data_IF_355158785765
#
_entry.id   IF_355158785765
#
_cell.length_a   1.000
_cell.length_b   1.000
_cell.length_c   1.000
_cell.angle_alpha   90.00
_cell.angle_beta   90.00
_cell.angle_gamma   90.00
#
_symmetry.space_group_name_H-M   'P 1'
#
loop_
_entity.id
_entity.type
_entity.pdbx_description
1 polymer ?
#
# COMPACT_ATOMS: atom_id res chain seq x y z
N UNK A 1 -10.71 -10.42 -5.23
CA UNK A 1 -10.06 -9.02 -4.87
C UNK A 1 -10.63 -7.80 -4.72
N UNK A 2 -11.29 -6.82 -5.30
CA UNK A 2 -11.95 -5.44 -5.33
C UNK A 2 -12.88 -5.36 -4.07
N UNK A 3 -13.54 -6.55 -3.56
CA UNK A 3 -15.17 -6.50 -2.88
C UNK A 3 -14.22 -6.88 -1.25
N UNK A 4 -13.18 -7.26 -0.75
CA UNK A 4 -12.04 -7.48 0.59
C UNK A 4 -11.96 -6.44 0.94
N UNK A 5 -11.42 -5.35 -0.21
CA UNK A 5 -10.68 -4.05 0.86
C UNK A 5 -10.81 -3.03 1.33
N UNK A 6 -12.56 -2.74 1.12
CA UNK A 6 -13.03 -1.66 2.10
C UNK A 6 -13.22 -1.95 3.32
N UNK A 7 -13.62 -3.47 3.90
CA UNK A 7 -13.29 -3.50 5.20
C UNK A 7 -12.15 -3.49 5.94
N UNK A 8 -10.73 -3.95 5.08
CA UNK A 8 -9.72 -3.38 5.95
C UNK A 8 -8.80 -2.31 5.85
N UNK A 9 -9.77 -0.92 5.29
CA UNK A 9 -8.91 0.15 5.60
C UNK A 9 -9.72 0.98 6.81
N UNK A 10 -9.26 1.70 7.19
CA UNK A 10 -10.44 2.95 8.47
C UNK A 10 -10.97 3.67 7.60
N UNK A 11 -12.01 4.21 8.19
CA UNK A 11 -13.24 4.84 7.43
C UNK A 11 -12.17 6.56 7.07
N UNK A 12 -11.02 6.64 8.44
CA UNK A 12 -10.08 7.81 8.66
C UNK A 12 -9.11 7.93 8.05
N UNK A 13 -8.79 6.38 7.16
CA UNK A 13 -7.32 6.38 6.98
C UNK A 13 -6.91 7.41 5.80
N UNK A 14 -5.32 7.85 6.30
CA UNK A 14 -4.88 8.40 5.20
C UNK A 14 -3.53 7.27 4.58
N UNK A 15 -3.86 7.73 3.13
CA UNK A 15 -2.34 7.01 2.21
C UNK A 15 -1.78 8.22 1.21
N UNK A 16 -0.44 7.78 1.53
CA UNK A 16 0.51 8.50 0.66
C UNK A 16 0.97 7.80 -0.73
N UNK A 17 0.93 7.90 -2.06
CA UNK A 17 1.35 7.25 -2.77
C UNK A 17 2.04 8.21 -3.22
N UNK A 18 2.54 7.57 -4.74
CA UNK A 18 3.94 8.30 -5.58
C UNK A 18 2.84 9.87 -6.16
N UNK A 19 1.72 9.53 -6.15
CA UNK A 19 0.54 10.04 -7.32
C UNK A 19 0.05 11.03 -6.56
N UNK A 20 -0.24 11.29 -4.92
CA UNK A 20 -0.77 12.49 -4.40
C UNK A 20 -0.79 11.51 -2.75
N UNK A 21 -1.85 12.36 -2.06
CA UNK A 21 -1.93 12.22 -0.76
C UNK A 21 -4.17 11.56 -0.86
N UNK A 22 -4.27 11.18 -0.16
CA UNK A 22 -5.61 10.38 0.01
C UNK A 22 -6.74 10.62 1.44
N UNK A 23 -7.40 10.63 1.37
CA UNK A 23 -7.65 10.80 3.00
C UNK A 23 -9.29 10.01 2.58
N UNK A 24 -9.73 8.80 3.43
CA UNK A 24 -11.23 8.81 3.50
C UNK A 24 -10.99 7.28 2.99
N UNK A 25 -11.42 6.64 3.35
CA UNK A 25 -12.20 4.90 2.48
C UNK A 25 -12.44 5.08 1.40
N UNK A 26 -13.19 5.95 0.81
CA UNK A 26 -13.74 5.99 -0.94
C UNK A 26 -12.72 7.10 -1.72
N UNK A 27 -11.77 7.37 -1.52
CA UNK A 27 -10.61 8.58 -1.73
C UNK A 27 -9.77 7.18 -2.14
N UNK A 28 -9.40 6.62 -0.85
CA UNK A 28 -8.61 5.40 -1.26
C UNK A 28 -8.58 4.50 -1.75
N UNK A 29 -10.18 3.77 -1.91
CA UNK A 29 -10.50 2.89 -2.73
C UNK A 29 -10.24 3.55 -4.14
N UNK A 30 -10.87 4.59 -4.56
CA UNK A 30 -10.54 5.22 -5.99
C UNK A 30 -9.17 5.14 -6.54
N UNK A 31 -8.23 5.74 -5.76
CA UNK A 31 -6.90 5.75 -6.04
C UNK A 31 -6.23 4.24 -6.56
N UNK A 32 -6.61 3.03 -5.58
CA UNK A 32 -5.72 2.03 -5.66
C UNK A 32 -6.86 1.21 -7.03
N UNK A 33 -8.06 1.81 -6.85
CA UNK A 33 -9.04 0.88 -8.44
C UNK A 33 -7.87 1.70 -9.53
N UNK A 34 -7.84 2.76 -9.62
CA UNK A 34 -7.22 3.55 -11.26
C UNK A 34 -5.80 3.16 -10.84
N UNK A 35 -5.37 2.54 -9.99
CA UNK A 35 -3.86 2.05 -10.34
C UNK A 35 -3.98 0.82 -11.06
N UNK A 36 -4.62 -0.21 -10.67
CA UNK A 36 -5.40 -1.29 -10.36
C UNK A 36 -5.80 -1.15 -12.78
N UNK A 37 -6.54 -0.58 -12.83
CA UNK A 37 -7.04 -0.26 -14.15
C UNK A 37 -6.21 0.37 -14.89
N UNK A 38 -5.12 0.48 -14.54
CA UNK A 38 -3.76 0.79 -15.05
C UNK A 38 -2.84 0.10 -15.28
N UNK A 39 -2.67 -1.19 -14.53
CA UNK A 39 -1.67 -1.62 -14.67
C UNK A 39 -2.42 -2.69 -15.34
N UNK A 40 -2.36 -3.39 -15.85
CA UNK A 40 -2.79 -5.13 -16.47
C UNK A 40 -1.89 -6.24 -16.05
N UNK A 41 -2.50 -6.91 -15.75
CA UNK A 41 -1.78 -8.44 -15.18
C UNK A 41 -0.67 -8.15 -14.30
N UNK A 42 -0.91 -6.94 -13.31
CA UNK A 42 -0.44 -6.66 -12.02
C UNK A 42 0.32 -8.02 -11.42
N UNK A 43 1.29 -8.30 -11.21
CA UNK A 43 2.11 -9.59 -10.16
C UNK A 43 2.39 -8.72 -9.15
N UNK A 44 1.81 -7.96 -8.16
CA UNK A 44 2.03 -7.37 -6.84
C UNK A 44 2.83 -8.34 -5.59
N UNK A 45 3.80 -7.99 -5.08
CA UNK A 45 4.74 -8.51 -3.83
C UNK A 45 4.93 -7.54 -2.70
N UNK A 46 4.78 -7.77 -1.55
CA UNK A 46 5.33 -7.56 -0.41
C UNK A 46 6.31 -8.43 0.49
N UNK A 47 8.13 -7.84 0.69
CA UNK A 47 8.60 -8.72 1.32
C UNK A 47 9.47 -8.02 2.61
N UNK A 48 9.77 -8.78 3.56
CA UNK A 48 11.08 -8.48 4.12
C UNK A 48 10.25 -7.61 5.14
N UNK A 49 9.05 -7.87 5.48
CA UNK A 49 7.94 -7.20 6.82
C UNK A 49 8.67 -7.30 7.73
N UNK A 50 8.37 -5.96 8.48
CA UNK A 50 8.97 -6.09 9.90
C UNK A 50 7.98 -4.69 10.67
N UNK A 51 7.50 -5.59 11.53
CA UNK A 51 6.89 -4.46 12.74
C UNK A 51 7.84 -3.80 13.53
N UNK A 52 7.48 -2.33 13.74
CA UNK A 52 9.06 -1.96 14.55
C UNK A 52 8.44 -1.11 16.04
N UNK A 53 6.64 -1.12 15.47
CA UNK A 53 5.92 -0.99 17.03
C UNK A 53 4.58 -1.75 16.88
N UNK A 54 4.46 -2.73 18.14
CA UNK A 54 3.43 -3.60 17.85
C UNK A 54 3.10 -3.84 19.42
N UNK A 55 1.59 -3.20 19.27
CA UNK A 55 0.73 -3.71 20.99
C UNK A 55 -0.59 -4.28 20.61
N UNK A 56 -1.54 -4.39 21.60
CA UNK A 56 -3.00 -5.20 21.45
C UNK A 56 -4.00 -4.23 20.58
N UNK A 57 -3.51 -2.86 20.13
CA UNK A 57 -3.97 -2.22 19.39
C UNK A 57 -3.93 -1.25 18.75
N UNK A 58 -2.32 -1.14 18.20
CA UNK A 58 -1.79 -0.74 16.75
C UNK A 58 -0.39 -1.86 16.37
N UNK A 59 0.23 -1.18 15.21
CA UNK A 59 0.78 -1.98 14.64
C UNK A 59 1.20 -0.67 13.55
N UNK A 60 3.17 -0.57 13.46
CA UNK A 60 3.51 -0.11 12.92
C UNK A 60 4.52 -0.73 11.97
N UNK A 61 4.78 -1.03 10.33
CA UNK A 61 5.05 -2.06 9.79
C UNK A 61 5.29 -1.76 8.60
N UNK A 62 6.86 -2.04 8.62
CA UNK A 62 7.94 -1.41 7.56
C UNK A 62 7.62 -2.83 6.19
N UNK A 63 8.22 -2.62 5.05
CA UNK A 63 8.54 -3.61 4.07
C UNK A 63 8.79 -3.25 2.64
N UNK A 64 9.28 -3.89 1.85
CA UNK A 64 9.98 -3.63 0.41
C UNK A 64 9.06 -4.18 -0.67
N UNK A 65 8.56 -3.82 -1.51
CA UNK A 65 7.30 -3.98 -2.30
C UNK A 65 8.05 -4.00 -3.73
N UNK A 66 7.38 -5.26 -4.59
CA UNK A 66 7.93 -4.78 -6.31
C UNK A 66 6.51 -5.10 -7.01
N UNK A 67 5.99 -4.60 -7.91
CA UNK A 67 5.36 -5.07 -9.12
C UNK A 67 5.97 -5.07 -9.78
N UNK A 68 5.30 -5.66 -11.45
CA UNK A 68 5.55 -6.05 -12.65
C UNK A 68 4.20 -5.92 -13.46
N UNK A 69 3.90 -5.57 -14.73
CA UNK A 69 2.71 -5.54 -14.89
C UNK A 69 2.55 -5.37 -16.47
N UNK A 70 1.48 -4.86 -17.54
CA UNK A 70 0.98 -4.00 -18.67
C UNK A 70 0.85 -2.60 -18.28
N UNK A 71 1.55 -1.63 -18.92
CA UNK A 71 1.22 -0.31 -18.47
C UNK A 71 1.12 -0.13 -20.21
N UNK A 72 0.06 0.45 -20.67
CA UNK A 72 -0.37 0.34 -22.02
C UNK A 72 -0.13 -1.37 -22.60
N UNK A 73 0.63 -1.08 -23.84
CA UNK A 73 1.58 -2.03 -24.25
C UNK A 73 2.87 -2.64 -23.79
N UNK A 74 3.48 -1.55 -22.94
CA UNK A 74 4.54 -1.90 -22.66
C UNK A 74 4.83 -2.33 -21.11
N UNK A 75 5.40 -3.86 -21.23
CA UNK A 75 5.58 -4.12 -19.83
C UNK A 75 6.67 -3.30 -18.78
N UNK A 76 6.18 -2.98 -17.82
CA UNK A 76 6.92 -2.54 -16.46
C UNK A 76 7.27 -3.05 -15.59
N UNK A 77 7.76 -2.88 -14.37
CA UNK A 77 8.59 -3.30 -13.14
C UNK A 77 8.82 -1.92 -12.58
N UNK A 78 8.68 -1.95 -10.81
CA UNK A 78 9.21 -1.40 -10.25
C UNK A 78 9.20 -2.05 -8.48
N UNK A 79 10.21 -1.29 -7.93
CA UNK A 79 10.40 -1.72 -6.81
C UNK A 79 9.94 -0.39 -5.87
N UNK A 80 9.80 -0.45 -4.38
CA UNK A 80 9.67 0.67 -3.24
C UNK A 80 9.49 -0.26 -2.48
N UNK A 81 9.15 1.05 -1.08
CA UNK A 81 8.95 0.75 0.24
C UNK A 81 7.91 1.34 0.55
N UNK A 82 7.17 0.70 1.84
CA UNK A 82 6.02 0.53 2.80
C UNK A 82 6.25 0.91 3.84
N UNK A 83 5.27 1.65 4.25
CA UNK A 83 5.05 1.56 6.11
C UNK A 83 3.21 1.79 5.90
N UNK A 84 2.77 0.57 6.65
CA UNK A 84 1.57 0.06 6.97
C UNK A 84 1.02 0.56 8.67
N UNK A 85 0.43 1.35 8.79
CA UNK A 85 0.06 1.63 10.37
C UNK A 85 -1.26 0.79 10.57
N UNK A 86 -1.34 0.50 11.51
CA UNK A 86 -2.57 -0.60 11.70
C UNK A 86 -3.35 -0.38 13.00
N UNK A 87 -4.58 -0.27 13.11
CA UNK A 87 -5.68 -0.06 14.52
C UNK A 87 -6.28 -1.14 14.35
N UNK A 88 -6.56 -2.16 15.41
CA UNK A 88 -7.55 -3.10 16.17
C UNK A 88 -8.45 -2.54 16.56
N UNK A 89 -9.64 -3.10 15.84
CA UNK A 89 -11.19 -1.91 16.14
C UNK A 89 -12.28 -3.05 15.65
N UNK A 90 -12.98 -3.00 16.62
CA UNK A 90 -14.13 -4.10 16.13
C UNK A 90 -13.95 -5.66 15.67
N UNK A 91 -13.01 -5.89 16.17
CA UNK A 91 -12.55 -7.31 16.10
C UNK A 91 -11.61 -7.51 14.90
N UNK A 92 -11.60 -6.62 14.06
CA UNK A 92 -9.65 -6.75 13.15
C UNK A 92 -9.13 -5.43 13.11
N UNK A 93 -8.44 -5.95 12.41
CA UNK A 93 -7.01 -4.82 12.28
C UNK A 93 -7.73 -4.14 10.96
N UNK A 94 -7.07 -3.26 10.69
CA UNK A 94 -7.34 -2.18 9.79
C UNK A 94 -6.41 -0.96 9.13
N UNK A 95 -6.04 -0.83 7.85
CA UNK A 95 -5.11 0.17 7.84
C UNK A 95 -5.52 1.61 8.23
N UNK A 96 -4.50 2.04 9.11
CA UNK A 96 -5.48 4.01 9.31
C UNK A 96 -4.10 4.86 8.00
N UNK A 97 -3.07 4.23 8.13
CA UNK A 97 -2.45 5.01 7.61
C UNK A 97 -1.16 3.79 6.23
N UNK A 98 -1.34 4.02 5.22
CA UNK A 98 0.00 4.02 3.96
C UNK A 98 0.37 5.08 3.74
N UNK A 99 2.16 4.62 3.46
CA UNK A 99 3.06 5.37 2.57
C UNK A 99 3.58 4.40 2.14
N UNK A 100 3.71 4.32 0.69
CA UNK A 100 4.57 3.96 -0.49
C UNK A 100 5.45 4.93 -1.26
N UNK A 101 6.69 4.75 -1.24
CA UNK A 101 7.72 5.28 -1.93
C UNK A 101 8.80 4.51 -2.95
N UNK A 102 9.20 5.61 -4.26
CA UNK A 102 9.69 4.95 -4.79
C UNK A 102 11.04 3.90 -3.90
N UNK A 103 11.59 2.91 -4.73
CA UNK A 103 13.25 2.74 -4.25
C UNK A 103 14.43 3.67 -4.28
N UNK A 104 14.78 4.20 -3.75
CA UNK A 104 16.19 5.31 -3.99
C UNK A 104 16.89 4.43 -4.99
N UNK A 105 17.65 4.30 -5.90
CA UNK A 105 18.90 4.20 -6.43
C UNK A 105 20.14 3.92 -4.92
N UNK A 106 20.53 2.84 -4.53
CA UNK A 106 21.61 2.50 -3.86
C UNK A 106 22.45 3.35 -4.11
N UNK A 107 23.39 4.31 -4.12
CA UNK A 107 24.37 4.89 -4.75
C UNK A 107 25.33 4.97 -4.26
N UNK A 108 25.20 3.75 -3.13
CA UNK A 108 26.71 3.38 -2.47
C UNK A 108 27.94 4.48 -1.94
N UNK A 109 28.51 4.21 -0.44
CA UNK A 109 29.40 4.70 0.40
C UNK A 109 30.66 4.19 -0.13
#
# INVERSE_FOLDING_TARGET
MLRDLPPLIAEDATYWFGDGSFTGRGAIKHAIETTWDLIRDEQYAIKDVRCIALDAHVAACLYTLHWKGLVGVDAREGSGRGTSMLRWDAGQWRVIHEHLSPMLPDYGD
#
